data_IF_572493089128
#
_entry.id   IF_572493089128
#
_cell.length_a   1.000
_cell.length_b   1.000
_cell.length_c   1.000
_cell.angle_alpha   90.00
_cell.angle_beta   90.00
_cell.angle_gamma   90.00
#
_symmetry.space_group_name_H-M   'P 1'
#
loop_
_entity.id
_entity.type
_entity.pdbx_description
1 polymer ?
#
# COMPACT_ATOMS: atom_id res chain seq x y z
N UNK A 1 -29.42 62.81 29.25
CA UNK A 1 -30.35 62.01 30.46
C UNK A 1 -31.65 61.49 29.84
N UNK A 2 -31.24 59.94 29.85
CA UNK A 2 -32.35 59.00 29.05
C UNK A 2 -33.88 59.34 29.76
N UNK A 3 -34.70 58.39 29.26
CA UNK A 3 -35.70 57.27 30.01
C UNK A 3 -36.11 56.40 29.15
N UNK A 4 -35.02 55.00 29.05
CA UNK A 4 -35.56 53.39 29.76
C UNK A 4 -36.63 53.13 28.64
N UNK A 5 -36.01 51.81 28.53
CA UNK A 5 -36.33 50.75 27.78
C UNK A 5 -37.44 49.90 29.01
N UNK A 6 -38.23 49.02 28.71
CA UNK A 6 -38.85 47.80 29.39
C UNK A 6 -37.48 46.62 28.38
N UNK A 7 -36.89 45.87 29.40
CA UNK A 7 -36.52 44.44 29.01
C UNK A 7 -37.70 43.30 29.41
N UNK A 8 -38.32 43.10 28.06
CA UNK A 8 -39.04 41.16 28.22
C UNK A 8 -37.94 40.02 27.89
N UNK A 9 -37.91 39.11 28.70
CA UNK A 9 -37.18 38.00 28.66
C UNK A 9 -37.08 37.34 27.54
N UNK A 10 -36.09 35.71 27.49
CA UNK A 10 -36.29 35.24 26.60
C UNK A 10 -37.99 34.01 26.99
N UNK A 11 -38.36 33.60 26.26
CA UNK A 11 -38.96 32.15 26.99
C UNK A 11 -38.70 30.83 25.98
N UNK A 12 -38.18 30.15 26.31
CA UNK A 12 -37.57 28.87 25.53
C UNK A 12 -39.08 27.67 25.34
N UNK A 13 -39.44 27.87 23.70
CA UNK A 13 -40.42 27.25 23.54
C UNK A 13 -41.18 27.77 22.27
N UNK A 14 -40.46 27.90 21.02
CA UNK A 14 -41.32 28.82 20.33
C UNK A 14 -40.72 27.82 18.97
N UNK A 15 -41.56 27.32 18.10
CA UNK A 15 -41.73 26.13 17.06
C UNK A 15 -42.13 26.99 15.82
N UNK A 16 -40.61 27.49 14.93
CA UNK A 16 -40.84 28.44 13.88
C UNK A 16 -41.39 28.05 12.59
N UNK A 17 -42.61 27.02 12.50
CA UNK A 17 -43.02 26.48 11.49
C UNK A 17 -44.32 27.27 11.37
N UNK A 18 -44.89 28.09 11.87
CA UNK A 18 -46.32 28.96 11.80
C UNK A 18 -46.27 30.54 12.14
N UNK A 19 -46.29 31.30 11.14
CA UNK A 19 -46.95 33.09 11.76
C UNK A 19 -45.55 34.39 11.76
N UNK A 20 -45.48 34.15 10.36
CA UNK A 20 -44.90 35.64 9.55
C UNK A 20 -46.35 36.36 9.25
N UNK A 21 -47.36 35.32 8.98
CA UNK A 21 -48.35 36.43 8.21
C UNK A 21 -49.42 37.25 8.73
N UNK A 22 -49.09 37.19 10.06
CA UNK A 22 -50.51 37.79 11.38
C UNK A 22 -50.04 38.91 11.91
N UNK A 23 -48.54 39.06 11.77
CA UNK A 23 -48.51 40.11 12.54
C UNK A 23 -48.53 41.97 11.65
N UNK A 24 -48.44 41.52 10.31
CA UNK A 24 -48.32 42.86 9.47
C UNK A 24 -49.40 43.00 8.92
N UNK A 25 -50.84 42.50 9.54
CA UNK A 25 -52.48 42.38 9.18
C UNK A 25 -52.73 43.40 9.90
N UNK A 26 -52.54 42.80 11.34
CA UNK A 26 -53.05 44.16 12.63
C UNK A 26 -52.70 45.73 12.26
N UNK A 27 -51.12 45.95 11.79
CA UNK A 27 -50.08 46.97 11.84
C UNK A 27 -50.93 47.72 10.77
N UNK A 28 -51.42 47.46 9.55
CA UNK A 28 -51.73 48.57 8.53
C UNK A 28 -52.93 49.11 8.66
N UNK A 29 -54.18 48.12 9.63
CA UNK A 29 -55.21 48.91 10.16
C UNK A 29 -54.96 50.23 11.23
N UNK A 30 -53.97 50.51 11.55
CA UNK A 30 -53.86 51.79 12.43
C UNK A 30 -52.72 52.75 12.12
N UNK A 31 -52.21 52.63 11.20
CA UNK A 31 -51.62 54.39 10.47
C UNK A 31 -50.44 54.88 11.22
N UNK A 32 -49.49 53.62 11.69
CA UNK A 32 -47.91 53.94 12.51
C UNK A 32 -47.19 54.29 11.45
N UNK A 33 -46.36 55.20 11.52
CA UNK A 33 -44.78 55.34 10.64
C UNK A 33 -43.80 54.12 10.78
N UNK A 34 -43.38 54.05 9.78
CA UNK A 34 -42.36 52.73 9.48
C UNK A 34 -41.28 52.58 9.06
N UNK A 35 -40.47 53.13 10.51
CA UNK A 35 -38.72 53.66 10.57
C UNK A 35 -38.08 52.79 10.96
N UNK A 36 -38.53 51.31 11.53
CA UNK A 36 -37.40 50.67 11.76
C UNK A 36 -38.15 49.46 11.09
N UNK A 37 -37.61 48.15 11.64
CA UNK A 37 -37.43 46.58 10.88
C UNK A 37 -36.73 46.05 9.66
N UNK A 38 -34.92 45.86 9.48
CA UNK A 38 -34.79 44.76 8.36
C UNK A 38 -35.06 43.40 8.61
N UNK A 39 -34.91 42.48 7.85
CA UNK A 39 -35.10 41.36 7.93
C UNK A 39 -36.54 40.28 7.18
N UNK A 40 -36.61 39.74 6.49
CA UNK A 40 -36.27 38.14 6.31
C UNK A 40 -37.32 38.10 4.87
N UNK A 41 -36.16 37.30 4.05
CA UNK A 41 -36.42 35.69 3.01
C UNK A 41 -37.70 36.77 1.64
N UNK A 42 -36.68 36.61 0.91
CA UNK A 42 -37.14 35.72 -0.51
C UNK A 42 -38.32 35.53 -1.30
N UNK A 43 -38.40 35.64 -3.00
CA UNK A 43 -37.74 35.55 -4.17
C UNK A 43 -38.59 36.03 -5.29
N UNK A 44 -38.07 35.95 -6.53
CA UNK A 44 -38.65 35.93 -7.80
C UNK A 44 -38.66 37.57 -8.30
N UNK A 45 -37.58 38.89 -7.81
CA UNK A 45 -38.31 40.12 -7.69
C UNK A 45 -37.55 40.60 -9.17
N UNK A 46 -37.82 40.42 -10.06
CA UNK A 46 -38.10 41.88 -10.86
C UNK A 46 -39.24 42.70 -10.23
N UNK A 47 -40.06 42.29 -9.84
CA UNK A 47 -41.52 42.82 -9.33
C UNK A 47 -40.57 43.83 -8.08
N UNK A 48 -40.73 43.21 -7.20
CA UNK A 48 -39.96 43.77 -5.31
C UNK A 48 -38.91 44.74 -5.18
N UNK A 49 -37.99 44.88 -5.96
CA UNK A 49 -37.24 46.15 -6.58
C UNK A 49 -37.82 47.20 -6.67
N UNK A 50 -39.07 46.91 -7.52
CA UNK A 50 -39.45 48.13 -8.15
C UNK A 50 -40.16 48.17 -6.60
N UNK A 51 -41.08 47.60 -6.33
CA UNK A 51 -42.03 48.17 -4.76
C UNK A 51 -41.50 48.59 -3.78
N UNK A 52 -40.21 47.57 -3.51
CA UNK A 52 -39.17 48.33 -2.29
C UNK A 52 -38.87 50.03 -2.47
N UNK A 53 -38.26 50.45 -3.76
CA UNK A 53 -38.01 51.75 -4.34
C UNK A 53 -39.03 52.66 -4.86
N UNK A 54 -40.79 52.05 -4.79
CA UNK A 54 -41.79 53.07 -4.90
C UNK A 54 -42.46 53.13 -3.33
N UNK A 55 -41.96 52.41 -2.27
CA UNK A 55 -42.25 52.58 -0.81
C UNK A 55 -41.13 53.50 -0.27
N UNK A 56 -40.22 54.17 -1.22
CA UNK A 56 -39.34 55.04 -0.86
C UNK A 56 -39.62 56.08 -1.39
N UNK A 57 -40.22 56.43 -2.63
CA UNK A 57 -40.48 57.95 -3.31
C UNK A 57 -40.88 57.37 -4.86
N UNK A 58 -41.81 57.95 -5.14
CA UNK A 58 -42.13 58.38 -6.67
C UNK A 58 -41.21 58.20 -7.73
N UNK A 59 -41.43 57.53 -8.83
CA UNK A 59 -41.50 57.34 -10.00
C UNK A 59 -39.65 57.51 -10.49
N UNK A 60 -39.14 57.96 -9.66
CA UNK A 60 -37.64 57.37 -9.94
C UNK A 60 -36.39 56.77 -8.94
N UNK A 61 -35.97 55.72 -9.58
CA UNK A 61 -34.62 55.14 -8.78
C UNK A 61 -33.36 55.92 -8.54
N UNK A 62 -33.51 56.40 -7.80
CA UNK A 62 -31.68 57.04 -7.26
C UNK A 62 -30.76 55.77 -7.61
N UNK A 63 -29.87 55.58 -8.43
CA UNK A 63 -28.88 54.38 -8.34
C UNK A 63 -27.71 55.56 -8.07
N UNK A 64 -26.81 55.29 -7.50
CA UNK A 64 -25.36 55.88 -6.89
C UNK A 64 -24.72 56.52 -8.49
N UNK A 65 -25.06 56.14 -9.82
CA UNK A 65 -24.89 56.44 -11.36
C UNK A 65 -25.97 56.59 -12.38
N UNK A 66 -26.71 57.25 -11.53
CA UNK A 66 -28.11 57.57 -12.37
C UNK A 66 -29.64 58.02 -11.97
N UNK A 67 -30.62 58.59 -12.45
CA UNK A 67 -31.76 58.26 -12.40
C UNK A 67 -32.48 58.02 -13.20
N UNK A 68 -33.02 56.27 -13.40
CA UNK A 68 -33.83 55.62 -14.03
C UNK A 68 -34.44 55.22 -13.88
N UNK A 69 -35.74 55.13 -15.06
CA UNK A 69 -37.00 54.81 -15.16
C UNK A 69 -37.39 53.21 -15.44
N UNK A 70 -38.42 52.66 -14.23
CA UNK A 70 -38.54 50.84 -14.74
C UNK A 70 -38.58 50.44 -16.23
N UNK A 71 -38.59 51.56 -16.55
CA UNK A 71 -38.86 51.21 -18.92
C UNK A 71 -37.48 50.48 -18.92
N UNK A 72 -36.63 51.82 -18.25
CA UNK A 72 -35.11 51.66 -18.95
C UNK A 72 -34.59 50.41 -18.46
N UNK A 73 -34.71 50.13 -17.18
CA UNK A 73 -34.14 49.31 -16.42
C UNK A 73 -34.30 47.96 -17.46
N UNK A 74 -36.00 47.39 -17.52
CA UNK A 74 -36.69 46.58 -18.72
C UNK A 74 -35.61 46.17 -19.71
N UNK A 75 -35.89 47.57 -20.44
CA UNK A 75 -35.17 47.00 -21.74
C UNK A 75 -33.57 47.29 -21.74
N UNK A 76 -32.97 47.56 -20.61
CA UNK A 76 -31.20 47.46 -21.07
C UNK A 76 -31.17 45.73 -20.48
N UNK A 77 -32.33 45.05 -19.39
CA UNK A 77 -32.39 43.66 -19.18
C UNK A 77 -32.53 42.88 -20.92
N UNK A 78 -33.40 43.39 -21.48
CA UNK A 78 -34.11 42.77 -22.56
C UNK A 78 -32.76 42.64 -23.66
N UNK A 79 -31.79 44.04 -23.76
CA UNK A 79 -31.02 43.94 -24.70
C UNK A 79 -29.36 43.46 -24.05
N UNK A 80 -29.02 43.46 -22.67
CA UNK A 80 -28.16 42.70 -22.14
C UNK A 80 -28.18 41.43 -22.31
N UNK A 81 -29.76 40.12 -22.43
CA UNK A 81 -30.16 39.19 -22.87
C UNK A 81 -30.06 38.69 -24.12
N UNK A 82 -30.48 39.51 -25.17
CA UNK A 82 -30.38 39.76 -26.40
C UNK A 82 -28.76 39.80 -27.04
N UNK A 83 -28.30 40.67 -26.66
CA UNK A 83 -26.84 41.19 -27.10
C UNK A 83 -25.73 40.03 -26.43
N UNK A 84 -25.30 39.60 -27.88
CA UNK A 84 -24.35 38.39 -28.09
C UNK A 84 -22.73 38.86 -27.52
N UNK A 85 -22.92 40.49 -27.67
CA UNK A 85 -21.18 41.09 -27.74
C UNK A 85 -21.00 40.83 -26.45
N UNK A 86 -22.19 40.89 -25.61
CA UNK A 86 -21.71 41.00 -23.69
C UNK A 86 -21.46 39.94 -23.39
N UNK A 87 -19.88 39.58 -23.00
CA UNK A 87 -19.19 38.34 -22.75
C UNK A 87 -18.94 38.03 -21.51
N UNK A 88 -18.85 39.31 -20.46
CA UNK A 88 -18.38 39.71 -19.14
C UNK A 88 -19.48 40.79 -18.41
N UNK A 89 -19.63 40.20 -17.15
CA UNK A 89 -19.78 40.93 -16.56
C UNK A 89 -19.52 42.46 -16.07
N UNK A 90 -17.90 41.94 -15.81
CA UNK A 90 -17.40 43.41 -15.34
C UNK A 90 -17.28 44.92 -16.38
N UNK A 91 -17.90 44.04 -17.85
CA UNK A 91 -17.57 45.55 -19.20
C UNK A 91 -19.45 45.86 -19.13
N UNK A 92 -20.25 45.40 -17.95
CA UNK A 92 -21.35 46.27 -17.54
C UNK A 92 -21.90 46.63 -16.77
N UNK A 93 -22.66 47.94 -16.02
CA UNK A 93 -22.45 48.58 -14.54
C UNK A 93 -23.21 48.07 -13.98
N UNK A 94 -22.83 47.78 -12.41
CA UNK A 94 -23.53 46.54 -11.56
C UNK A 94 -25.25 46.49 -11.33
N UNK A 95 -25.85 47.89 -11.35
CA UNK A 95 -27.33 47.76 -11.87
C UNK A 95 -28.37 46.69 -12.74
N UNK A 96 -27.18 46.67 -13.93
CA UNK A 96 -27.28 46.03 -15.34
C UNK A 96 -26.85 44.44 -15.32
N UNK A 97 -26.42 44.24 -13.70
CA UNK A 97 -26.26 42.67 -13.30
C UNK A 97 -27.36 42.01 -12.81
N UNK A 98 -28.52 42.01 -13.42
CA UNK A 98 -29.88 41.18 -13.12
C UNK A 98 -29.46 39.74 -12.68
N UNK A 99 -30.31 39.20 -12.11
CA UNK A 99 -29.70 37.28 -11.68
C UNK A 99 -29.65 36.85 -13.32
N UNK A 100 -31.10 37.07 -14.47
CA UNK A 100 -31.02 37.01 -15.54
C UNK A 100 -29.69 36.81 -16.26
N UNK A 101 -29.45 38.22 -16.43
CA UNK A 101 -27.87 38.07 -17.06
C UNK A 101 -26.66 37.43 -16.38
N UNK A 102 -26.51 37.36 -14.61
CA UNK A 102 -25.33 37.05 -14.29
C UNK A 102 -25.83 35.38 -14.72
N UNK A 103 -27.05 34.52 -14.43
CA UNK A 103 -27.11 33.33 -15.27
C UNK A 103 -26.41 33.29 -16.46
N UNK A 104 -27.24 33.73 -17.77
CA UNK A 104 -26.78 33.64 -19.12
C UNK A 104 -25.43 33.89 -19.34
N UNK A 105 -24.25 34.72 -18.29
CA UNK A 105 -23.41 34.99 -18.74
C UNK A 105 -22.16 33.52 -18.10
N UNK A 106 -22.73 33.32 -16.92
CA UNK A 106 -22.00 32.46 -15.82
C UNK A 106 -22.18 30.76 -16.90
N UNK A 107 -23.46 30.54 -17.27
CA UNK A 107 -23.44 29.67 -18.21
C UNK A 107 -22.94 29.84 -19.32
N UNK A 108 -22.24 30.75 -20.05
CA UNK A 108 -21.65 30.86 -20.83
C UNK A 108 -19.86 30.57 -20.64
N UNK A 109 -19.59 31.70 -19.67
CA UNK A 109 -18.29 31.65 -18.45
C UNK A 109 -18.48 31.28 -17.01
N UNK A 110 -17.63 30.33 -16.50
CA UNK A 110 -17.97 30.35 -14.82
C UNK A 110 -16.84 31.38 -14.43
N UNK A 111 -16.17 32.04 -14.89
CA UNK A 111 -15.41 33.50 -14.48
C UNK A 111 -16.04 34.45 -14.23
N UNK A 112 -17.57 34.60 -14.80
CA UNK A 112 -18.30 35.43 -14.65
C UNK A 112 -18.90 35.77 -13.10
N UNK A 113 -18.81 34.47 -12.51
CA UNK A 113 -19.18 34.39 -11.06
C UNK A 113 -18.68 35.40 -9.73
N UNK A 114 -17.15 36.02 -10.31
CA UNK A 114 -16.90 36.55 -9.33
C UNK A 114 -16.78 38.16 -10.01
N UNK A 115 -17.66 38.90 -10.79
CA UNK A 115 -18.58 39.33 -11.25
C UNK A 115 -20.47 40.32 -10.69
N UNK A 116 -20.53 38.24 -10.10
CA UNK A 116 -21.66 38.13 -9.75
C UNK A 116 -22.09 39.03 -8.38
N UNK A 117 -22.76 39.81 -8.09
CA UNK A 117 -23.45 40.47 -6.97
C UNK A 117 -23.98 38.91 -5.93
N UNK A 118 -23.34 39.14 -4.81
CA UNK A 118 -23.22 37.80 -3.97
C UNK A 118 -24.86 37.63 -3.57
N UNK A 119 -25.85 38.92 -3.97
CA UNK A 119 -27.35 38.37 -3.57
C UNK A 119 -27.70 37.79 -4.70
N UNK A 120 -27.01 37.60 -6.04
CA UNK A 120 -27.93 36.69 -6.93
C UNK A 120 -27.14 35.12 -6.60
N UNK A 121 -25.64 34.79 -5.68
CA UNK A 121 -25.20 33.59 -5.93
C UNK A 121 -26.19 32.63 -4.90
N UNK A 122 -26.51 31.74 -5.64
CA UNK A 122 -27.62 30.88 -5.00
C UNK A 122 -27.10 29.23 -5.24
N UNK A 123 -27.58 28.43 -4.16
CA UNK A 123 -26.84 27.05 -4.12
C UNK A 123 -27.58 26.55 -5.21
N UNK A 124 -28.60 26.63 -6.10
CA UNK A 124 -29.38 26.12 -6.96
C UNK A 124 -28.46 26.88 -8.22
N UNK A 125 -27.84 28.11 -8.61
CA UNK A 125 -27.11 28.58 -9.41
C UNK A 125 -25.58 27.46 -9.35
N UNK A 126 -25.60 27.49 -8.34
CA UNK A 126 -23.79 26.91 -8.17
C UNK A 126 -23.66 25.26 -8.39
N UNK A 127 -25.01 24.71 -8.24
CA UNK A 127 -24.83 23.26 -8.40
C UNK A 127 -25.08 23.32 -10.12
N UNK A 128 -26.54 24.01 -10.96
CA UNK A 128 -26.40 23.79 -12.31
C UNK A 128 -25.22 23.95 -12.82
N UNK A 129 -23.96 24.88 -12.39
CA UNK A 129 -22.93 25.61 -12.84
C UNK A 129 -21.74 24.20 -12.79
N UNK A 130 -21.88 23.23 -11.85
CA UNK A 130 -21.14 22.26 -11.56
C UNK A 130 -21.31 21.18 -12.04
N UNK A 131 -22.66 21.23 -11.92
CA UNK A 131 -23.42 19.55 -12.82
C UNK A 131 -22.87 19.91 -14.37
N UNK A 132 -22.94 21.13 -15.14
CA UNK A 132 -22.25 21.22 -16.37
C UNK A 132 -20.80 21.32 -16.54
N UNK A 133 -20.51 21.51 -16.16
CA UNK A 133 -18.82 21.06 -15.94
C UNK A 133 -17.84 21.20 -14.55
N UNK A 134 -18.08 19.81 -14.18
CA UNK A 134 -17.47 19.99 -12.99
C UNK A 134 -16.29 21.01 -12.11
N UNK A 135 -15.63 21.13 -13.20
CA UNK A 135 -13.80 21.98 -13.17
C UNK A 135 -14.37 23.58 -12.74
N UNK A 136 -15.72 23.70 -13.19
CA UNK A 136 -16.47 24.77 -12.37
C UNK A 136 -16.23 25.26 -10.61
N UNK A 137 -15.98 24.18 -10.16
CA UNK A 137 -15.54 24.20 -9.02
C UNK A 137 -14.71 25.24 -8.39
N UNK A 138 -13.59 25.45 -9.42
CA UNK A 138 -12.55 26.23 -8.87
C UNK A 138 -12.95 27.56 -8.94
N UNK A 139 -13.77 28.03 -9.47
CA UNK A 139 -14.18 29.54 -9.64
C UNK A 139 -15.02 29.90 -8.48
N UNK A 140 -15.88 28.84 -7.61
CA UNK A 140 -16.24 29.05 -6.59
C UNK A 140 -15.85 29.27 -4.87
N UNK A 141 -16.15 30.71 -4.93
CA UNK A 141 -15.17 30.86 -3.40
C UNK A 141 -15.47 30.40 -2.26
N UNK A 142 -14.38 29.63 -1.34
CA UNK A 142 -14.43 28.79 -0.15
C UNK A 142 -15.77 29.02 0.37
N UNK A 143 -16.43 30.27 0.68
CA UNK A 143 -17.38 30.44 1.59
C UNK A 143 -18.86 29.89 1.14
N UNK A 144 -18.91 29.52 -0.03
CA UNK A 144 -19.87 29.01 -0.60
C UNK A 144 -19.93 27.53 -1.13
N UNK A 145 -19.02 26.90 -0.71
CA UNK A 145 -18.60 25.50 -0.72
C UNK A 145 -19.37 24.42 0.24
N UNK A 146 -20.19 23.65 0.01
CA UNK A 146 -20.94 22.69 0.67
C UNK A 146 -20.77 21.43 0.18
N UNK A 147 -20.94 20.03 0.42
CA UNK A 147 -20.83 19.30 0.32
C UNK A 147 -21.38 18.54 -0.97
N UNK A 148 -22.45 18.72 -0.94
CA UNK A 148 -23.51 18.46 -2.02
C UNK A 148 -22.92 19.17 -3.56
N UNK A 149 -22.68 20.57 -3.51
CA UNK A 149 -21.80 20.83 -4.13
C UNK A 149 -20.18 20.28 -5.07
N UNK A 150 -19.43 20.13 -3.58
CA UNK A 150 -18.20 19.16 -3.96
C UNK A 150 -18.30 18.24 -4.60
N UNK A 151 -19.85 17.13 -3.94
CA UNK A 151 -19.97 16.12 -4.85
C UNK A 151 -20.45 16.02 -5.92
N UNK A 152 -21.47 16.87 -6.32
CA UNK A 152 -21.61 16.83 -7.88
C UNK A 152 -20.55 17.72 -8.54
N UNK A 153 -19.56 18.58 -8.30
CA UNK A 153 -18.50 18.65 -8.88
C UNK A 153 -17.66 17.71 -9.49
N UNK A 154 -17.30 16.56 -8.80
CA UNK A 154 -16.67 15.52 -8.75
C UNK A 154 -17.21 14.47 -9.36
N UNK A 155 -18.23 13.83 -8.86
CA UNK A 155 -19.49 13.23 -9.96
C UNK A 155 -19.47 13.47 -11.60
N UNK A 156 -19.41 14.75 -12.14
CA UNK A 156 -19.55 15.74 -13.24
C UNK A 156 -17.87 16.18 -13.62
N UNK A 157 -17.12 15.94 -12.89
CA UNK A 157 -15.68 16.39 -13.58
C UNK A 157 -15.19 15.51 -14.49
N UNK A 158 -14.86 16.46 -15.54
CA UNK A 158 -14.35 15.54 -17.14
C UNK A 158 -12.92 15.33 -17.07
N UNK A 159 -12.18 15.91 -15.43
CA UNK A 159 -10.62 15.75 -15.70
C UNK A 159 -10.55 16.01 -13.79
N UNK A 160 -10.27 14.76 -13.21
CA UNK A 160 -10.54 14.39 -11.97
C UNK A 160 -9.64 16.06 -11.04
N UNK A 161 -8.55 15.80 -11.98
CA UNK A 161 -7.02 16.27 -11.05
C UNK A 161 -7.49 17.92 -10.75
N UNK A 162 -7.98 18.57 -12.10
CA UNK A 162 -8.48 19.85 -11.72
C UNK A 162 -9.49 20.41 -10.78
N UNK A 163 -10.28 19.13 -10.48
CA UNK A 163 -11.46 19.34 -9.22
C UNK A 163 -11.11 19.16 -7.93
N UNK A 164 -10.61 18.05 -7.74
CA UNK A 164 -10.29 17.67 -6.55
C UNK A 164 -9.54 17.93 -5.70
N UNK A 165 -8.77 19.26 -6.49
CA UNK A 165 -7.76 20.33 -5.35
C UNK A 165 -8.49 21.34 -4.93
N UNK A 166 -9.48 21.74 -5.42
CA UNK A 166 -10.51 22.60 -5.40
C UNK A 166 -11.73 21.80 -4.12
N UNK A 167 -11.62 20.75 -3.33
CA UNK A 167 -12.39 20.07 -2.67
C UNK A 167 -12.01 20.44 -1.64
N UNK A 168 -12.49 20.92 -0.29
CA UNK A 168 -12.16 21.04 0.95
C UNK A 168 -12.00 20.13 1.85
N UNK A 169 -10.99 19.51 2.55
CA UNK A 169 -10.58 18.40 3.13
C UNK A 169 -11.92 18.29 4.44
N UNK A 170 -12.53 19.33 4.82
CA UNK A 170 -13.61 19.16 5.68
C UNK A 170 -14.81 18.27 5.05
N UNK A 171 -14.60 18.37 3.60
CA UNK A 171 -16.00 17.52 3.42
C UNK A 171 -15.48 16.34 2.04
N UNK A 172 -14.37 16.12 2.40
CA UNK A 172 -13.91 14.94 2.00
C UNK A 172 -14.64 13.74 2.47
N UNK A 173 -15.67 12.85 2.31
CA UNK A 173 -15.97 11.74 3.20
C UNK A 173 -15.64 10.26 2.44
N UNK A 174 -16.46 9.55 2.89
CA UNK A 174 -16.18 8.10 2.32
C UNK A 174 -16.51 7.97 0.51
N UNK A 175 -17.95 8.44 0.74
CA UNK A 175 -18.29 8.50 -0.51
C UNK A 175 -18.16 9.31 -1.77
N UNK A 176 -17.19 10.59 -0.77
CA UNK A 176 -16.57 11.70 -1.68
C UNK A 176 -15.39 11.01 -2.52
N UNK A 177 -14.66 10.27 -1.80
CA UNK A 177 -13.30 9.76 -1.61
C UNK A 177 -13.87 8.69 -2.99
N UNK A 178 -14.70 7.78 -2.53
CA UNK A 178 -14.64 6.88 -3.43
C UNK A 178 -15.11 7.52 -5.10
N UNK A 179 -16.00 8.24 -5.36
CA UNK A 179 -16.36 8.99 -6.38
C UNK A 179 -15.08 9.57 -7.08
N UNK A 180 -14.59 10.24 -6.31
CA UNK A 180 -13.23 10.66 -7.05
C UNK A 180 -12.14 9.78 -7.07
N UNK A 181 -11.65 8.37 -6.45
CA UNK A 181 -11.14 7.48 -7.14
C UNK A 181 -12.04 6.59 -8.48
N UNK A 182 -13.13 6.94 -8.36
CA UNK A 182 -14.15 6.34 -9.35
C UNK A 182 -13.41 7.26 -10.56
N UNK A 183 -13.44 8.56 -10.84
CA UNK A 183 -12.93 9.11 -11.48
C UNK A 183 -11.79 9.19 -12.31
N UNK A 184 -10.98 8.60 -11.04
CA UNK A 184 -9.46 8.83 -11.35
C UNK A 184 -8.54 8.76 -10.39
N UNK A 185 -7.21 7.36 -10.46
CA UNK A 185 -6.83 6.97 -9.65
C UNK A 185 -5.86 8.17 -8.79
N UNK A 186 -5.20 8.96 -9.78
CA UNK A 186 -4.60 10.56 -8.92
C UNK A 186 -5.56 11.13 -7.76
N UNK A 187 -6.84 11.00 -8.10
CA UNK A 187 -7.67 11.53 -6.29
C UNK A 187 -7.01 10.28 -5.52
N UNK A 188 -6.67 9.44 -5.73
CA UNK A 188 -5.95 8.72 -4.32
C UNK A 188 -4.95 9.48 -3.42
N UNK A 189 -4.02 10.04 -3.86
CA UNK A 189 -3.50 10.80 -3.52
C UNK A 189 -3.45 11.68 -2.26
N UNK A 190 -4.89 12.52 -2.83
CA UNK A 190 -5.33 13.42 -2.04
C UNK A 190 -6.87 12.96 -1.26
N UNK A 191 -7.18 12.14 -1.43
CA UNK A 191 -8.21 11.35 -0.13
C UNK A 191 -7.67 11.27 1.27
N UNK A 192 -8.18 11.68 2.24
CA UNK A 192 -7.60 10.79 3.91
C UNK A 192 -7.37 9.56 3.81
N UNK A 193 -6.21 9.43 4.38
CA UNK A 193 -5.94 7.87 4.88
C UNK A 193 -7.06 6.68 5.58
N UNK A 194 -8.00 7.89 6.55
CA UNK A 194 -8.97 6.59 7.01
C UNK A 194 -9.96 6.00 5.85
N UNK A 195 -9.85 6.94 4.16
CA UNK A 195 -11.15 6.82 3.39
C UNK A 195 -10.26 5.53 2.51
N UNK A 196 -9.21 5.76 2.28
CA UNK A 196 -8.36 4.19 1.34
C UNK A 196 -8.76 3.23 1.95
N UNK A 197 -9.87 2.66 1.82
CA UNK A 197 -10.05 1.19 2.04
C UNK A 197 -9.26 -0.01 0.75
N UNK A 198 -9.52 -0.95 1.03
CA UNK A 198 -8.83 -1.97 0.51
C UNK A 198 -9.55 -1.71 -1.23
N UNK A 199 -10.27 -2.13 -1.41
CA UNK A 199 -11.42 -2.16 -2.95
C UNK A 199 -10.79 -0.56 -3.31
N UNK A 200 -10.56 0.43 -2.82
CA UNK A 200 -10.50 1.65 -3.48
C UNK A 200 -8.95 1.88 -4.23
N UNK A 201 -7.94 0.95 -2.70
CA UNK A 201 -6.29 1.11 -2.66
C UNK A 201 -6.26 0.27 -4.23
N UNK A 202 -7.03 -0.96 -4.63
CA UNK A 202 -7.23 -1.52 -5.63
C UNK A 202 -6.90 -1.34 -6.82
N UNK A 203 -8.56 -0.90 -6.50
CA UNK A 203 -8.53 0.19 -7.85
C UNK A 203 -7.99 1.31 -8.64
N UNK A 204 -7.46 2.12 -7.25
CA UNK A 204 -6.67 3.27 -7.87
C UNK A 204 -5.08 2.60 -8.07
N UNK A 205 -4.89 1.36 -7.44
CA UNK A 205 -3.38 0.95 -8.32
C UNK A 205 -3.35 0.57 -9.33
N UNK A 206 -4.32 -0.44 -9.95
CA UNK A 206 -4.92 -1.34 -11.10
C UNK A 206 -5.10 -0.02 -11.67
N UNK A 207 -5.66 1.06 -12.08
CA UNK A 207 -6.06 1.86 -12.90
C UNK A 207 -4.87 2.76 -13.21
N UNK A 208 -3.87 2.92 -12.18
CA UNK A 208 -2.22 3.54 -12.60
C UNK A 208 -1.34 2.55 -13.23
N UNK A 209 -1.77 1.22 -13.51
CA UNK A 209 -0.59 0.30 -14.27
C UNK A 209 -0.94 0.78 -15.73
N UNK A 210 -2.00 1.20 -15.80
CA UNK A 210 -2.64 0.93 -17.28
C UNK A 210 -2.54 2.78 -17.97
N UNK A 211 -2.09 3.80 -17.00
CA UNK A 211 -1.38 5.12 -17.25
C UNK A 211 0.18 5.28 -18.05
N UNK A 212 -0.15 5.17 -19.64
CA UNK A 212 1.18 5.14 -20.05
C UNK A 212 1.82 6.93 -19.99
N UNK A 213 1.06 7.68 -19.86
CA UNK A 213 1.65 9.31 -19.90
C UNK A 213 2.15 9.37 -18.31
N UNK A 214 2.00 9.08 -17.17
CA UNK A 214 3.09 9.03 -15.74
C UNK A 214 3.14 7.13 -15.54
N UNK A 215 4.31 6.67 -16.03
CA UNK A 215 4.82 5.27 -15.56
C UNK A 215 5.35 5.33 -14.26
N UNK A 216 5.13 6.29 -13.81
CA UNK A 216 5.93 6.37 -12.33
C UNK A 216 4.86 6.37 -11.33
N UNK A 217 3.46 6.40 -11.67
CA UNK A 217 2.27 6.82 -11.03
C UNK A 217 2.16 5.25 -10.05
N UNK A 218 2.61 4.22 -10.95
CA UNK A 218 2.59 2.83 -10.49
C UNK A 218 3.41 2.21 -8.85
N UNK A 219 4.23 3.18 -8.91
CA UNK A 219 5.03 3.02 -7.82
C UNK A 219 4.85 4.26 -6.78
N UNK A 220 4.36 5.20 -6.93
CA UNK A 220 3.86 6.78 -6.32
C UNK A 220 2.71 6.40 -5.52
N UNK A 221 1.69 5.38 -6.08
CA UNK A 221 0.82 5.29 -5.36
C UNK A 221 0.94 4.19 -4.30
N UNK A 222 1.64 3.02 -4.62
CA UNK A 222 2.23 2.00 -3.08
C UNK A 222 2.54 2.95 -2.31
N UNK A 223 3.18 3.97 -1.85
CA UNK A 223 3.74 4.95 -0.70
C UNK A 223 2.73 5.32 -0.13
N UNK A 224 1.25 5.48 -0.90
CA UNK A 224 0.06 5.90 -0.08
C UNK A 224 -1.04 4.86 0.21
N UNK A 225 -0.59 3.41 -0.14
CA UNK A 225 -1.52 2.59 0.12
C UNK A 225 -1.33 1.89 1.69
N UNK A 226 -2.66 1.96 2.65
CA UNK A 226 -2.54 2.10 4.30
C UNK A 226 -2.71 0.15 4.29
N UNK A 227 -2.76 -1.03 3.72
CA UNK A 227 -2.96 -2.28 3.34
C UNK A 227 -2.32 -3.15 3.03
N UNK A 228 -1.63 -3.75 4.25
CA UNK A 228 -0.48 -4.99 3.64
C UNK A 228 -0.98 -6.00 2.41
N UNK A 229 -2.00 -6.68 2.38
CA UNK A 229 -1.95 -7.49 1.67
C UNK A 229 -2.69 -6.70 -0.05
N UNK A 230 -2.84 -5.39 -0.34
CA UNK A 230 -3.21 -4.57 -1.25
C UNK A 230 -1.15 -4.26 -1.80
N UNK A 231 -0.27 -3.90 -1.08
CA UNK A 231 0.91 -4.09 -0.88
C UNK A 231 1.45 -5.37 -1.78
N UNK A 232 1.40 -6.48 -1.64
CA UNK A 232 1.53 -7.83 -1.88
C UNK A 232 0.93 -7.87 -3.01
N UNK A 233 -0.48 -7.80 -3.36
CA UNK A 233 -0.94 -8.26 -4.48
C UNK A 233 -0.37 -7.23 -5.42
N UNK A 234 0.35 -5.89 -5.37
CA UNK A 234 0.82 -4.79 -5.67
C UNK A 234 1.97 -5.19 -6.58
N UNK A 235 2.56 -6.10 -5.43
CA UNK A 235 3.90 -6.51 -6.06
C UNK A 235 4.31 -7.45 -6.94
N UNK A 236 3.52 -8.81 -7.02
CA UNK A 236 2.46 -9.48 -7.40
C UNK A 236 2.80 -9.40 -9.26
N UNK A 237 2.54 -7.67 -9.57
CA UNK A 237 2.15 -7.85 -10.79
C UNK A 237 2.95 -7.21 -11.23
N UNK A 238 4.53 -7.17 -11.26
CA UNK A 238 5.41 -6.60 -11.43
C UNK A 238 6.09 -7.77 -12.27
N UNK A 239 6.56 -7.61 -13.34
CA UNK A 239 7.40 -9.11 -13.64
C UNK A 239 8.92 -9.26 -13.62
N UNK A 240 9.64 -7.52 -13.58
CA UNK A 240 10.97 -7.71 -13.61
C UNK A 240 11.62 -7.25 -12.57
N UNK A 241 12.63 -8.06 -11.98
CA UNK A 241 13.06 -8.01 -10.81
C UNK A 241 13.26 -6.51 -10.47
N UNK A 242 13.71 -5.67 -11.11
CA UNK A 242 14.15 -4.25 -11.54
C UNK A 242 12.80 -3.49 -10.76
N UNK A 243 12.07 -3.70 -11.13
CA UNK A 243 10.62 -3.07 -10.97
C UNK A 243 9.89 -3.76 -9.88
N UNK A 244 9.83 -5.04 -9.34
CA UNK A 244 9.75 -5.24 -8.03
C UNK A 244 10.44 -4.58 -6.60
N UNK A 245 11.78 -4.48 -7.19
CA UNK A 245 12.78 -3.39 -6.29
C UNK A 245 12.32 -1.99 -5.97
N UNK A 246 12.10 -1.86 -7.29
CA UNK A 246 11.22 -0.02 -7.22
C UNK A 246 10.16 -0.01 -6.47
N UNK A 247 9.34 -0.78 -6.73
CA UNK A 247 8.12 -1.16 -5.96
C UNK A 247 8.08 -1.24 -4.68
N UNK A 248 8.71 -2.42 -4.35
CA UNK A 248 9.03 -3.15 -3.08
C UNK A 248 9.37 -1.74 -1.80
N UNK A 249 10.55 -0.71 -2.54
CA UNK A 249 11.12 0.39 -1.64
C UNK A 249 10.09 1.05 -1.75
N UNK A 250 8.76 1.60 -1.89
CA UNK A 250 8.08 2.50 -1.84
C UNK A 250 6.82 1.97 -0.70
N UNK A 251 6.86 0.68 -0.35
CA UNK A 251 6.24 0.10 0.59
C UNK A 251 6.59 0.69 1.98
N UNK A 252 5.58 1.13 2.88
CA UNK A 252 5.75 1.64 4.45
C UNK A 252 6.35 0.69 5.28
N UNK A 253 7.03 0.48 5.94
CA UNK A 253 8.18 -0.10 6.82
C UNK A 253 7.09 -1.54 7.36
N UNK A 254 6.16 -0.55 8.11
CA UNK A 254 4.87 -0.88 9.05
C UNK A 254 4.29 -1.75 8.43
N UNK A 255 4.05 -1.62 6.78
CA UNK A 255 3.32 -2.77 6.03
C UNK A 255 3.94 -4.04 5.46
N UNK A 256 5.46 -3.73 5.67
CA UNK A 256 6.29 -5.13 5.41
C UNK A 256 6.22 -6.47 6.13
N UNK A 257 4.71 -7.00 6.05
CA UNK A 257 4.76 -9.27 6.64
C UNK A 257 6.01 -9.43 6.22
N UNK A 258 5.82 -10.96 6.85
CA UNK A 258 6.67 -11.98 6.68
C UNK A 258 6.35 -12.45 5.27
N UNK A 259 5.10 -12.34 4.74
CA UNK A 259 4.89 -13.04 3.38
C UNK A 259 5.53 -12.31 2.27
N UNK A 260 5.30 -10.80 2.51
CA UNK A 260 5.79 -9.73 1.64
C UNK A 260 7.36 -9.51 1.28
N UNK A 261 8.06 -9.94 2.66
CA UNK A 261 9.64 -10.19 2.18
C UNK A 261 9.76 -11.58 2.23
N UNK A 262 9.44 -12.65 2.15
CA UNK A 262 9.47 -13.87 1.70
C UNK A 262 9.35 -13.91 0.39
N UNK A 263 8.33 -13.03 -0.55
CA UNK A 263 8.16 -13.47 -2.05
C UNK A 263 9.23 -12.62 -2.21
N UNK A 264 9.61 -11.25 -1.94
CA UNK A 264 10.76 -10.32 -2.53
C UNK A 264 11.94 -10.77 -2.36
N UNK A 265 12.47 -12.01 -1.35
CA UNK A 265 13.71 -12.28 -1.55
C UNK A 265 13.58 -14.08 -2.37
N UNK A 266 12.77 -14.25 -2.65
CA UNK A 266 12.87 -15.29 -3.27
C UNK A 266 13.05 -15.39 -4.82
N UNK A 267 12.62 -13.83 -4.96
CA UNK A 267 12.25 -13.32 -6.25
C UNK A 267 13.99 -12.91 -6.99
N UNK A 268 14.83 -12.39 -5.82
CA UNK A 268 16.18 -12.07 -5.99
C UNK A 268 16.56 -12.19 -4.67
N UNK A 269 17.42 -13.37 -3.87
CA UNK A 269 18.29 -13.83 -2.86
C UNK A 269 18.49 -12.33 -2.32
N UNK A 270 19.54 -11.61 -3.49
CA UNK A 270 20.79 -10.51 -3.23
C UNK A 270 19.90 -9.29 -2.54
N UNK A 271 18.44 -8.95 -2.63
CA UNK A 271 17.15 -8.13 -1.96
C UNK A 271 16.86 -8.16 -0.26
N UNK A 272 17.53 -8.94 0.32
CA UNK A 272 18.05 -9.00 2.13
C UNK A 272 18.57 -8.21 2.15
N UNK A 273 19.24 -7.14 1.24
CA UNK A 273 20.10 -6.28 1.84
C UNK A 273 19.06 -4.84 1.75
N UNK A 274 18.38 -5.02 1.30
CA UNK A 274 16.62 -4.05 1.38
C UNK A 274 15.55 -4.32 2.52
N UNK A 275 15.50 -5.34 2.89
CA UNK A 275 14.73 -5.48 3.89
C UNK A 275 15.22 -5.12 5.18
N UNK A 276 14.48 -4.00 5.88
CA UNK A 276 14.41 -3.90 7.59
C UNK A 276 15.15 -4.79 7.84
N UNK A 277 16.53 -4.34 8.74
CA UNK A 277 17.33 -5.39 9.50
C UNK A 277 16.25 -5.81 10.31
N UNK A 278 15.49 -5.26 11.82
CA UNK A 278 14.21 -5.82 12.63
C UNK A 278 13.56 -6.89 11.87
N UNK A 279 13.43 -7.17 10.56
CA UNK A 279 12.49 -7.75 10.20
C UNK A 279 13.27 -8.77 9.09
N UNK A 280 14.81 -8.81 9.57
CA UNK A 280 15.57 -10.35 8.90
C UNK A 280 15.43 -11.80 9.57
N UNK A 281 14.10 -11.85 9.88
CA UNK A 281 14.24 -13.13 10.69
C UNK A 281 14.90 -14.91 10.41
N UNK A 282 14.89 -15.67 10.95
CA UNK A 282 15.17 -16.69 11.01
C UNK A 282 14.74 -17.58 9.46
N UNK A 283 13.12 -17.03 9.71
CA UNK A 283 12.56 -17.66 8.27
C UNK A 283 13.17 -17.14 6.88
N UNK A 284 13.28 -15.89 7.24
CA UNK A 284 13.40 -15.21 5.79
C UNK A 284 14.56 -15.18 5.32
N UNK A 285 15.94 -15.62 6.31
CA UNK A 285 17.00 -15.96 5.91
C UNK A 285 17.56 -17.09 5.98
N UNK A 286 16.58 -18.52 6.44
CA UNK A 286 16.31 -19.80 5.48
C UNK A 286 15.93 -19.63 4.48
N UNK A 287 14.66 -19.42 4.28
CA UNK A 287 14.43 -18.86 2.51
C UNK A 287 15.49 -18.76 1.60
N UNK A 288 15.99 -16.75 1.81
CA UNK A 288 17.26 -16.84 1.25
C UNK A 288 18.39 -17.87 0.79
N UNK A 289 18.75 -18.23 2.03
CA UNK A 289 19.68 -19.24 1.81
C UNK A 289 19.31 -20.09 0.93
N UNK A 290 18.18 -20.86 0.87
CA UNK A 290 17.67 -22.01 0.12
C UNK A 290 17.73 -21.49 -1.22
N UNK A 291 17.00 -20.24 -1.63
CA UNK A 291 16.73 -19.89 -3.19
C UNK A 291 18.43 -19.13 -3.66
N UNK A 292 19.54 -18.72 -2.60
CA UNK A 292 20.58 -17.89 -2.93
C UNK A 292 21.66 -19.04 -4.01
N UNK A 293 22.15 -18.45 -5.18
CA UNK A 293 23.44 -18.95 -5.94
C UNK A 293 24.63 -18.47 -5.50
N UNK A 294 24.62 -17.23 -4.82
CA UNK A 294 25.72 -16.24 -4.18
C UNK A 294 25.55 -16.16 -1.96
N UNK A 295 26.68 -16.35 -1.82
CA UNK A 295 26.61 -16.14 -0.49
C UNK A 295 26.91 -14.54 -0.22
N UNK A 296 26.38 -13.57 -0.79
CA UNK A 296 26.95 -12.06 -0.61
C UNK A 296 25.79 -12.17 0.12
N UNK A 297 24.20 -12.58 0.65
CA UNK A 297 23.22 -12.20 1.61
C UNK A 297 23.96 -12.60 3.16
N UNK A 298 25.24 -13.53 2.95
CA UNK A 298 25.73 -13.83 4.67
C UNK A 298 26.12 -12.49 5.51
N UNK A 299 26.13 -11.52 4.74
CA UNK A 299 26.78 -10.23 5.28
C UNK A 299 25.68 -9.46 6.23
N UNK A 300 24.64 -9.55 5.84
CA UNK A 300 22.95 -9.14 5.96
C UNK A 300 22.53 -9.78 7.04
N UNK A 301 22.50 -11.01 7.55
CA UNK A 301 22.32 -11.83 8.63
C UNK A 301 22.36 -11.09 9.74
N UNK A 302 21.51 -10.91 10.43
CA UNK A 302 21.68 -10.02 12.27
C UNK A 302 22.24 -11.51 12.53
N UNK A 303 22.83 -10.85 13.57
CA UNK A 303 24.16 -11.69 14.62
C UNK A 303 23.36 -12.86 15.03
N UNK A 304 22.07 -12.51 16.57
CA UNK A 304 21.23 -13.32 16.40
C UNK A 304 20.87 -14.49 16.31
N UNK A 305 20.53 -14.53 14.54
CA UNK A 305 19.70 -15.22 13.22
C UNK A 305 21.08 -16.00 13.22
N UNK A 306 22.19 -16.09 13.32
CA UNK A 306 23.28 -17.51 13.11
C UNK A 306 22.82 -18.51 14.06
N UNK A 307 21.53 -19.28 13.84
CA UNK A 307 20.92 -21.05 14.23
C UNK A 307 22.16 -21.88 13.46
N UNK A 308 21.82 -22.73 14.12
CA UNK A 308 22.50 -23.85 14.72
C UNK A 308 22.22 -24.23 12.67
N UNK A 309 20.75 -24.01 12.29
CA UNK A 309 20.28 -24.62 11.03
C UNK A 309 20.54 -23.75 9.73
N UNK A 310 20.93 -22.42 9.99
CA UNK A 310 21.28 -21.64 9.37
C UNK A 310 23.17 -21.52 8.85
N UNK A 311 23.55 -21.96 10.19
CA UNK A 311 25.09 -22.04 9.91
C UNK A 311 25.64 -23.36 9.06
N UNK A 312 24.61 -24.15 9.45
CA UNK A 312 24.79 -25.91 8.43
C UNK A 312 24.57 -25.50 7.39
N UNK A 313 23.38 -25.00 7.45
CA UNK A 313 23.25 -24.66 5.46
C UNK A 313 24.23 -23.87 4.73
N UNK A 314 25.10 -22.75 5.46
CA UNK A 314 25.95 -22.11 4.98
C UNK A 314 27.51 -22.67 4.68
N UNK A 315 27.94 -24.24 5.66
CA UNK A 315 28.94 -24.37 5.57
C UNK A 315 28.40 -25.82 4.67
N UNK A 316 27.63 -26.06 4.30
CA UNK A 316 26.96 -26.74 3.28
C UNK A 316 26.73 -26.47 1.95
N UNK A 317 25.93 -25.35 1.57
CA UNK A 317 25.87 -24.68 0.15
C UNK A 317 26.99 -23.70 0.04
N UNK A 318 27.44 -23.14 1.08
CA UNK A 318 28.58 -22.25 0.95
C UNK A 318 29.95 -22.39 1.44
N UNK A 319 30.60 -23.26 1.23
CA UNK A 319 31.67 -23.59 2.82
C UNK A 319 32.69 -22.80 2.15
N UNK A 320 33.43 -22.41 1.16
CA UNK A 320 34.36 -21.03 1.68
C UNK A 320 34.01 -19.85 2.32
N UNK A 321 32.44 -19.18 2.52
CA UNK A 321 32.13 -18.63 3.14
C UNK A 321 31.66 -19.15 4.84
N UNK A 322 31.99 -20.30 5.32
CA UNK A 322 32.45 -20.48 6.98
C UNK A 322 33.31 -19.46 7.41
N UNK A 323 34.03 -18.71 7.16
CA UNK A 323 34.79 -17.73 7.56
C UNK A 323 33.85 -16.67 7.89
N UNK A 324 33.01 -16.58 6.99
CA UNK A 324 32.46 -14.71 7.15
C UNK A 324 30.59 -15.12 8.40
N UNK A 325 30.89 -16.10 8.69
CA UNK A 325 30.35 -16.66 10.00
C UNK A 325 30.70 -16.21 11.13
N UNK A 326 30.27 -15.58 12.45
CA UNK A 326 30.80 -15.16 13.76
C UNK A 326 31.28 -16.97 14.61
N UNK A 327 32.32 -16.68 14.57
CA UNK A 327 33.37 -18.10 15.26
C UNK A 327 32.40 -18.63 16.04
N UNK A 328 31.99 -17.72 17.50
CA UNK A 328 31.26 -18.69 18.24
C UNK A 328 29.92 -19.16 17.82
N UNK A 329 29.50 -19.03 16.86
CA UNK A 329 28.18 -20.02 16.15
C UNK A 329 28.71 -20.77 15.31
N UNK A 330 30.04 -20.81 14.67
CA UNK A 330 30.44 -21.98 14.50
C UNK A 330 31.01 -23.43 15.18
N UNK A 331 30.51 -24.85 14.88
CA UNK A 331 30.44 -25.60 15.46
C UNK A 331 31.75 -26.64 14.62
N UNK A 332 31.85 -27.83 15.35
CA UNK A 332 32.57 -28.67 14.63
C UNK A 332 32.09 -29.60 13.73
N UNK A 333 30.86 -29.88 13.22
CA UNK A 333 30.17 -30.16 12.26
C UNK A 333 29.96 -29.25 11.20
N UNK A 334 29.81 -28.01 11.42
CA UNK A 334 30.14 -27.27 10.15
C UNK A 334 31.27 -26.91 9.46
N UNK A 335 32.64 -27.21 10.16
CA UNK A 335 33.72 -27.32 9.80
C UNK A 335 33.95 -28.53 9.42
N UNK A 336 33.64 -29.95 9.76
CA UNK A 336 33.58 -31.02 8.71
C UNK A 336 33.05 -30.62 7.50
N UNK A 337 31.38 -30.06 7.37
CA UNK A 337 30.66 -30.01 6.23
C UNK A 337 31.83 -28.86 5.24
N UNK A 338 32.08 -27.99 5.75
CA UNK A 338 33.23 -26.85 5.13
C UNK A 338 34.85 -27.59 4.66
N UNK A 339 35.25 -28.10 5.24
CA UNK A 339 36.62 -28.91 4.64
C UNK A 339 36.73 -30.16 4.04
N UNK A 340 35.44 -31.01 4.52
CA UNK A 340 35.64 -32.10 3.41
C UNK A 340 34.95 -31.79 2.15
N UNK A 341 34.64 -30.75 1.51
CA UNK A 341 34.17 -30.55 0.26
C UNK A 341 35.32 -29.06 -0.06
N UNK A 342 36.21 -28.31 0.74
CA UNK A 342 37.10 -27.75 0.27
C UNK A 342 38.41 -27.76 1.60
N UNK A 343 39.49 -28.76 1.10
CA UNK A 343 40.52 -29.01 2.10
C UNK A 343 41.39 -28.02 2.69
N UNK A 344 41.47 -27.47 1.68
CA UNK A 344 42.29 -25.92 1.88
C UNK A 344 42.07 -25.26 3.25
N UNK A 345 40.41 -25.01 3.57
CA UNK A 345 39.62 -24.32 4.74
C UNK A 345 40.67 -24.90 6.05
N UNK A 346 41.40 -26.24 5.75
CA UNK A 346 41.72 -26.72 7.13
C UNK A 346 42.55 -26.00 8.35
N UNK A 347 43.45 -24.96 7.39
CA UNK A 347 44.23 -23.95 7.76
C UNK A 347 43.64 -22.84 8.89
N UNK A 348 42.34 -22.51 8.72
CA UNK A 348 41.10 -21.69 9.30
C UNK A 348 40.55 -22.02 10.50
N UNK A 349 40.43 -23.07 10.44
CA UNK A 349 39.43 -24.26 11.68
C UNK A 349 40.18 -23.46 12.69
N UNK A 350 39.18 -23.55 14.01
CA UNK A 350 39.92 -22.95 15.33
C UNK A 350 40.62 -24.14 15.68
N UNK A 351 41.67 -23.69 16.58
CA UNK A 351 41.97 -24.71 17.42
C UNK A 351 41.68 -25.68 18.59
N UNK A 352 40.27 -24.84 19.13
CA UNK A 352 39.85 -25.70 19.76
C UNK A 352 39.10 -26.98 19.09
N UNK A 353 38.55 -26.33 17.93
CA UNK A 353 37.91 -27.61 17.13
C UNK A 353 38.77 -28.39 16.86
N UNK A 354 40.30 -28.01 16.20
CA UNK A 354 41.15 -28.78 15.97
C UNK A 354 41.94 -29.87 16.64
N UNK A 355 41.87 -29.22 18.02
CA UNK A 355 42.60 -30.06 19.16
C UNK A 355 41.74 -31.04 19.79
N UNK A 356 40.21 -30.46 19.89
CA UNK A 356 39.01 -31.24 20.58
C UNK A 356 38.88 -32.82 20.22
N UNK A 357 38.33 -32.57 21.15
CA UNK A 357 37.96 -34.44 21.21
C UNK A 357 36.16 -34.30 20.26
N UNK A 358 36.12 -33.83 19.11
CA UNK A 358 35.04 -34.23 18.42
C UNK A 358 34.94 -34.46 17.22
N UNK A 359 33.80 -34.28 16.31
CA UNK A 359 33.58 -35.11 15.16
C UNK A 359 34.48 -34.65 13.75
N UNK A 360 34.94 -33.34 14.57
CA UNK A 360 36.40 -33.08 12.65
C UNK A 360 37.61 -33.64 13.18
N UNK A 361 38.14 -34.04 15.11
CA UNK A 361 39.68 -34.52 14.99
C UNK A 361 39.18 -36.18 14.57
N UNK A 362 38.04 -36.80 14.81
CA UNK A 362 37.64 -37.77 14.19
C UNK A 362 37.33 -38.58 12.72
N UNK A 363 37.03 -36.92 11.83
CA UNK A 363 37.15 -37.24 10.49
C UNK A 363 38.49 -36.67 9.94
N UNK A 364 39.18 -36.21 10.78
CA UNK A 364 41.19 -36.80 10.33
C UNK A 364 41.55 -38.07 10.86
N UNK A 365 41.22 -38.54 12.10
CA UNK A 365 41.33 -39.75 11.67
C UNK A 365 40.49 -40.66 10.74
N UNK A 366 39.37 -40.73 9.97
CA UNK A 366 39.34 -41.32 8.85
C UNK A 366 39.96 -41.06 7.83
N UNK A 367 40.43 -40.18 7.49
CA UNK A 367 41.38 -39.74 6.11
C UNK A 367 42.82 -39.58 6.59
N UNK A 368 43.59 -40.34 8.01
CA UNK A 368 44.76 -41.48 7.86
C UNK A 368 44.27 -42.46 7.62
N UNK A 369 43.27 -43.18 7.70
CA UNK A 369 43.28 -44.50 7.83
C UNK A 369 42.95 -45.18 6.82
N UNK A 370 41.76 -44.02 5.83
CA UNK A 370 41.12 -44.54 4.14
C UNK A 370 41.63 -43.37 3.54
N UNK A 371 41.28 -44.47 1.91
CA UNK A 371 41.11 -43.50 0.93
C UNK A 371 39.56 -42.85 0.85
N UNK A 372 39.67 -41.42 1.29
CA UNK A 372 37.36 -41.52 1.57
C UNK A 372 37.31 -41.90 -0.05
N UNK A 373 35.86 -42.77 0.13
CA UNK A 373 35.52 -43.47 -1.11
C UNK A 373 34.23 -41.49 -1.80
N UNK A 374 34.26 -41.33 -3.24
CA UNK A 374 33.51 -40.53 -3.75
C UNK A 374 32.40 -40.65 -3.38
N UNK A 375 31.51 -41.50 -3.36
CA UNK A 375 30.30 -41.62 -2.50
C UNK A 375 30.24 -41.12 -0.98
N UNK A 376 31.26 -41.33 -0.33
CA UNK A 376 30.92 -40.91 0.75
C UNK A 376 30.85 -39.55 0.78
N UNK A 377 29.79 -38.54 1.80
CA UNK A 377 29.89 -37.32 2.29
C UNK A 377 30.39 -36.63 3.60
N UNK A 378 30.41 -35.35 3.81
CA UNK A 378 30.30 -35.31 5.55
C UNK A 378 29.06 -35.75 6.29
N UNK A 379 28.06 -35.98 5.96
CA UNK A 379 27.02 -36.61 6.59
C UNK A 379 27.33 -38.28 6.86
N UNK A 380 27.89 -39.18 5.66
CA UNK A 380 28.14 -40.04 5.75
C UNK A 380 29.24 -40.15 6.91
N UNK A 381 30.26 -39.18 7.47
CA UNK A 381 31.10 -39.21 8.40
C UNK A 381 30.20 -38.96 9.64
N UNK A 382 29.44 -37.87 9.46
CA UNK A 382 28.77 -37.65 10.56
C UNK A 382 27.90 -38.93 11.34
N UNK A 383 27.17 -39.47 10.22
CA UNK A 383 26.18 -41.16 10.77
C UNK A 383 27.75 -41.78 11.42
N UNK A 384 28.94 -42.33 10.48
CA UNK A 384 29.67 -42.99 10.97
C UNK A 384 29.88 -42.60 12.36
N UNK A 385 30.29 -41.33 12.77
CA UNK A 385 29.95 -40.72 14.60
C UNK A 385 29.80 -41.06 15.27
N UNK A 386 27.98 -41.00 14.90
CA UNK A 386 27.05 -40.92 15.36
C UNK A 386 27.09 -42.81 15.89
N UNK A 387 27.97 -43.55 15.38
CA UNK A 387 27.63 -45.05 15.53
C UNK A 387 27.25 -45.60 14.77
N UNK A 388 26.30 -45.08 13.72
CA UNK A 388 26.08 -46.14 12.68
C UNK A 388 26.99 -47.00 11.76
N UNK A 389 26.05 -47.78 11.34
CA UNK A 389 26.86 -49.21 10.48
C UNK A 389 26.64 -48.19 9.00
N UNK A 390 28.01 -48.53 8.56
CA UNK A 390 27.92 -48.07 7.12
C UNK A 390 28.62 -49.23 6.24
N UNK A 391 27.84 -49.73 5.31
CA UNK A 391 28.27 -50.75 4.45
C UNK A 391 29.32 -50.27 3.36
N UNK A 392 30.20 -50.54 3.36
CA UNK A 392 30.78 -50.47 2.78
C UNK A 392 31.13 -51.70 0.51
N UNK A 393 31.36 -51.39 -0.20
CA UNK A 393 31.52 -52.31 -1.17
C UNK A 393 32.58 -52.89 -1.30
N UNK A 394 33.84 -51.55 -1.39
CA UNK A 394 35.12 -51.43 -1.53
C UNK A 394 35.93 -49.95 -0.74
N UNK A 395 36.48 -50.24 0.17
CA UNK A 395 36.96 -49.37 0.82
C UNK A 395 39.10 -49.47 0.89
N UNK A 396 39.46 -48.86 0.68
CA UNK A 396 40.77 -48.36 0.34
C UNK A 396 41.59 -48.33 1.34
N UNK A 397 42.43 -48.72 2.49
CA UNK A 397 43.05 -48.07 3.52
C UNK A 397 44.40 -47.65 3.17
N UNK A 398 45.00 -47.17 3.68
CA UNK A 398 46.31 -45.75 2.98
C UNK A 398 47.29 -46.75 3.21
N UNK A 399 47.38 -47.67 3.64
CA UNK A 399 48.39 -49.05 3.45
C UNK A 399 47.87 -50.02 2.19
N UNK A 400 47.35 -49.71 1.63
CA UNK A 400 46.73 -49.83 0.42
C UNK A 400 45.84 -51.21 0.33
N UNK A 401 45.44 -52.02 1.84
CA UNK A 401 44.95 -52.87 1.64
C UNK A 401 43.58 -52.65 1.11
N UNK A 402 42.58 -53.23 0.61
CA UNK A 402 41.47 -53.28 0.46
C UNK A 402 40.17 -54.11 0.51
N UNK A 403 39.74 -53.37 1.40
CA UNK A 403 38.03 -54.11 2.20
C UNK A 403 37.12 -54.33 1.32
N UNK A 404 36.69 -55.45 0.70
CA UNK A 404 35.60 -55.44 -0.02
C UNK A 404 34.69 -56.04 0.68
N UNK A 405 33.08 -55.41 0.71
CA UNK A 405 32.12 -56.37 1.49
C UNK A 405 32.18 -56.14 2.91
N UNK A 406 32.74 -55.02 2.90
CA UNK A 406 32.61 -54.92 5.38
C UNK A 406 31.94 -54.07 5.63
N UNK A 407 31.07 -54.28 6.85
CA UNK A 407 30.41 -52.95 7.17
C UNK A 407 31.42 -52.54 8.23
N UNK A 408 31.28 -50.95 8.75
CA UNK A 408 32.02 -50.11 9.46
C UNK A 408 31.09 -49.44 10.74
N UNK A 409 31.84 -49.85 11.77
CA UNK A 409 30.98 -48.82 12.77
C UNK A 409 32.35 -48.20 13.82
N UNK A 410 31.91 -46.44 13.95
CA UNK A 410 32.20 -46.33 15.21
C UNK A 410 32.20 -46.92 16.58
N UNK A 411 32.89 -46.89 17.50
CA UNK A 411 32.84 -47.72 18.60
C UNK A 411 33.22 -46.32 19.56
N UNK A 412 32.41 -45.36 19.89
CA UNK A 412 32.35 -44.01 20.64
C UNK A 412 33.04 -44.40 22.34
N UNK A 413 32.35 -45.43 22.68
CA UNK A 413 33.24 -45.91 23.94
C UNK A 413 34.43 -46.02 24.05
N UNK A 414 34.64 -46.85 23.09
CA UNK A 414 36.61 -47.06 23.19
C UNK A 414 37.71 -46.46 21.93
N UNK A 415 36.66 -45.55 21.22
CA UNK A 415 37.59 -44.66 20.17
C UNK A 415 37.89 -45.21 19.07
N UNK A 416 37.65 -46.61 18.88
CA UNK A 416 37.80 -47.39 17.98
C UNK A 416 36.37 -47.60 16.74
N UNK A 417 37.46 -47.81 15.49
CA UNK A 417 36.39 -48.41 14.52
C UNK A 417 36.62 -50.03 14.14
N UNK A 418 34.84 -50.47 14.58
CA UNK A 418 35.17 -52.09 14.57
C UNK A 418 34.57 -52.17 12.63
N UNK A 419 35.35 -52.63 11.94
CA UNK A 419 35.55 -53.35 10.77
C UNK A 419 35.36 -54.92 10.57
N UNK A 420 34.08 -55.40 10.29
CA UNK A 420 33.60 -56.73 10.13
C UNK A 420 33.38 -56.79 8.16
N UNK A 421 33.51 -58.16 8.29
CA UNK A 421 33.17 -59.05 6.79
C UNK A 421 31.98 -58.95 6.71
N UNK A 422 30.96 -58.54 5.62
CA UNK A 422 29.49 -58.86 5.50
C UNK A 422 29.48 -60.22 5.17
N UNK A 423 28.99 -61.05 6.16
CA UNK A 423 29.18 -62.49 5.95
C UNK A 423 28.02 -62.68 5.12
N UNK A 424 28.41 -63.77 4.08
CA UNK A 424 26.97 -64.24 3.60
C UNK A 424 26.44 -65.36 4.49
N UNK A 425 25.43 -66.02 4.66
CA UNK A 425 24.76 -66.62 5.48
C UNK A 425 24.92 -67.86 3.73
N UNK A 426 25.96 -68.33 3.52
CA UNK A 426 25.05 -69.48 2.62
C UNK A 426 24.34 -70.35 3.15
N UNK A 427 23.47 -70.99 2.60
CA UNK A 427 22.32 -71.60 3.19
C UNK A 427 23.45 -72.97 2.65
N UNK A 428 23.69 -74.33 3.65
CA UNK A 428 23.99 -75.31 4.08
C UNK A 428 22.99 -75.85 2.48
N UNK A 429 23.38 -76.86 1.48
CA UNK A 429 22.41 -77.54 0.39
C UNK A 429 22.51 -78.45 1.67
N UNK A 430 20.96 -78.71 0.91
CA UNK A 430 20.26 -79.96 1.52
C UNK A 430 21.13 -80.71 0.74
N UNK A 431 20.86 -81.97 1.55
CA UNK A 431 21.99 -83.32 0.91
C UNK A 431 20.61 -84.11 0.48
N UNK A 432 20.76 -83.73 -0.99
CA UNK A 432 19.70 -84.82 -2.22
C UNK A 432 19.90 -86.27 -0.97
N UNK A 433 19.06 -86.48 -0.48
CA UNK A 433 19.06 -88.46 -0.05
C UNK A 433 18.82 -88.95 -1.02
N UNK A 434 19.53 -89.94 -2.15
CA UNK A 434 19.25 -90.99 -2.44
C UNK A 434 18.48 -92.32 -1.51
N UNK A 435 17.48 -92.09 -1.63
CA UNK A 435 16.67 -93.43 -1.29
C UNK A 435 15.69 -94.13 -1.93
N UNK A 436 15.91 -94.47 -2.97
CA UNK A 436 14.81 -95.85 -3.79
C UNK A 436 13.61 -96.51 -3.02
N UNK A 437 12.77 -96.75 -3.22
CA UNK A 437 11.45 -97.62 -2.94
C UNK A 437 10.60 -97.44 -3.98
N UNK A 438 10.35 -97.56 -4.91
CA UNK A 438 10.20 -99.28 -5.08
C UNK A 438 8.44 -99.65 -4.88
N UNK A 439 7.85 -99.71 -5.91
CA UNK A 439 5.92 -100.94 -5.81
C UNK A 439 4.97 -99.72 -5.46
N UNK A 440 4.04 -99.75 -6.10
CA UNK A 440 3.42 -100.34 -7.01
C UNK A 440 1.64 -100.08 -7.18
N UNK A 441 1.49 -99.81 -8.79
CA UNK A 441 0.41 -100.04 -9.59
C UNK A 441 -1.05 -99.16 -8.86
N UNK A 442 -1.73 -98.54 -9.26
CA UNK A 442 -2.77 -98.91 -10.59
C UNK A 442 -3.18 -98.04 -11.29
#
# INVERSE_FOLDING_TARGET
>A
FLPFFPIITKDENFDPAWGYGSFIEQSLYEGGDVQNYECLVYNDLVIDEINHYKALNGDLLKFVEGNFTLSELLEYQRDDLTNTEITRLDEISEYRRTKNVCRMLIEENPENLLYTPERHISNNLLIDMVRKNGNSLGYIEEKFLNYDLCFNAVKNAKDIDSVILFVPKKFMDKQLSEEAVNKGYSAYFLIPERYKSIEISKKAFFDSLNDDRHPKAKYEIISHIPHSEVCFEALKQFKNQDEIGKAYSKIRNELLIEDINNYFVKTNPGYISLVPENLRNQRLIISTLYHSSSPNFINYIPYDEFSDKVVEGIAIKFPRNITDVPVEKVNAVNWLHAVFNFPELAKNVPDDIRKGDNIYKFFNKIQSEFNIPKDWTSFTIQNLYKGEIIKVKELELKDKRNLKDHKIQFDRENGNLKIEPVRFKIKPNLPINHKKKVNQSY
#
